data_IF_632828619892
#
_entry.id   IF_632828619892
#
_cell.length_a   1.000
_cell.length_b   1.000
_cell.length_c   1.000
_cell.angle_alpha   90.00
_cell.angle_beta   90.00
_cell.angle_gamma   90.00
#
_symmetry.space_group_name_H-M   'P 1'
#
loop_
_entity.id
_entity.type
_entity.pdbx_description
1 polymer ?
#
# COMPACT_ATOMS: atom_id res chain seq x y z
N UNK A 1 -20.98 -5.10 22.01
CA UNK A 1 -20.03 -5.94 21.09
C UNK A 1 -19.36 -5.00 19.76
N UNK A 2 -17.83 -5.13 20.00
CA UNK A 2 -17.70 -4.83 18.74
C UNK A 2 -17.63 -5.27 17.49
N UNK A 3 -17.93 -5.05 16.21
CA UNK A 3 -18.01 -6.02 14.97
C UNK A 3 -17.21 -6.71 14.97
N UNK A 4 -17.08 -7.82 14.41
CA UNK A 4 -15.75 -8.78 13.79
C UNK A 4 -15.83 -9.21 12.39
N UNK A 5 -14.43 -9.41 11.84
CA UNK A 5 -14.64 -10.12 10.35
C UNK A 5 -14.06 -11.83 10.91
N UNK A 6 -14.67 -12.78 10.29
CA UNK A 6 -14.47 -14.00 10.38
C UNK A 6 -13.41 -14.67 9.19
N UNK A 7 -12.67 -15.21 9.08
CA UNK A 7 -11.74 -15.79 8.26
C UNK A 7 -11.58 -17.40 8.21
N UNK A 8 -11.42 -18.11 7.07
CA UNK A 8 -11.73 -19.49 7.11
C UNK A 8 -10.89 -20.23 7.73
N UNK A 9 -9.40 -19.66 8.22
CA UNK A 9 -8.79 -20.40 9.39
C UNK A 9 -8.05 -19.35 9.92
N UNK A 10 -7.54 -19.91 10.97
CA UNK A 10 -6.54 -18.88 12.26
C UNK A 10 -5.31 -17.98 11.23
N UNK A 11 -4.97 -18.50 10.10
CA UNK A 11 -3.35 -18.42 9.35
C UNK A 11 -3.74 -16.89 8.81
N UNK A 12 -5.23 -16.74 7.71
CA UNK A 12 -5.75 -15.84 7.42
C UNK A 12 -6.30 -14.86 8.17
N UNK A 13 -6.82 -14.86 9.59
CA UNK A 13 -7.00 -13.84 10.69
C UNK A 13 -5.43 -13.65 10.96
N UNK A 14 -4.66 -14.29 11.34
CA UNK A 14 -2.80 -13.65 11.63
C UNK A 14 -2.26 -13.04 10.98
N UNK A 15 -2.82 -13.10 9.40
CA UNK A 15 -2.16 -12.27 8.01
C UNK A 15 -2.81 -10.88 8.47
N UNK A 16 -4.26 -10.79 7.94
CA UNK A 16 -4.76 -9.33 8.39
C UNK A 16 -3.96 -9.03 9.92
N UNK A 17 -3.62 -9.52 10.88
CA UNK A 17 -3.05 -8.29 11.97
C UNK A 17 -1.48 -8.47 11.84
N UNK A 18 -0.98 -9.48 11.13
CA UNK A 18 0.30 -8.84 10.25
C UNK A 18 0.64 -8.33 9.40
N UNK A 19 -0.25 -8.09 8.65
CA UNK A 19 0.14 -7.18 7.58
C UNK A 19 -0.34 -5.36 8.50
N UNK A 20 -1.52 -5.67 9.24
CA UNK A 20 -2.13 -4.31 10.20
C UNK A 20 -1.08 -3.86 10.86
N UNK A 21 -0.03 -5.00 11.53
CA UNK A 21 1.65 -4.19 12.76
C UNK A 21 2.21 -3.67 11.58
N UNK A 22 2.40 -4.60 10.36
CA UNK A 22 3.85 -4.10 9.04
C UNK A 22 3.02 -2.43 9.02
N UNK A 23 1.95 -2.16 8.37
CA UNK A 23 1.21 -0.95 8.23
C UNK A 23 1.60 0.29 9.20
N UNK A 24 1.28 -0.28 10.23
CA UNK A 24 1.69 0.69 11.73
C UNK A 24 2.71 1.00 11.85
N UNK A 25 3.84 0.08 11.77
CA UNK A 25 5.29 0.29 11.94
C UNK A 25 5.27 1.55 10.97
N UNK A 26 5.34 1.09 9.69
CA UNK A 26 5.53 2.43 8.62
C UNK A 26 5.14 3.64 8.78
N UNK A 27 3.97 3.39 9.94
CA UNK A 27 3.50 5.02 9.74
C UNK A 27 2.32 5.73 9.43
N UNK A 28 1.25 3.91 8.77
CA UNK A 28 0.60 4.35 7.89
C UNK A 28 -1.11 5.00 8.72
N UNK A 29 -0.93 5.61 8.34
CA UNK A 29 -2.76 6.34 8.96
C UNK A 29 -3.68 5.76 8.41
N UNK A 30 -4.37 4.32 7.70
CA UNK A 30 -5.20 4.02 8.12
C UNK A 30 -4.52 2.22 7.00
N UNK A 31 -6.16 1.96 7.25
CA UNK A 31 -6.03 0.57 6.46
C UNK A 31 -7.54 0.11 6.05
N UNK A 32 -7.80 -0.19 4.53
CA UNK A 32 -8.58 -0.23 4.15
C UNK A 32 -9.17 -1.51 3.80
N UNK A 33 -10.20 -2.00 4.29
CA UNK A 33 -10.94 -3.13 4.07
C UNK A 33 -11.69 -3.42 3.66
N UNK A 34 -11.96 -4.19 1.95
CA UNK A 34 -12.83 -4.30 1.17
C UNK A 34 -13.06 -5.74 0.96
N UNK A 35 -14.18 -6.17 1.26
CA UNK A 35 -15.00 -7.61 1.12
C UNK A 35 -15.45 -7.22 0.01
N UNK A 36 -15.55 -8.30 -0.64
CA UNK A 36 -16.82 -8.80 -2.06
C UNK A 36 -16.43 -10.44 -2.56
N UNK A 37 -17.41 -11.03 -3.31
CA UNK A 37 -17.44 -11.85 -3.52
C UNK A 37 -16.32 -12.84 -3.43
N UNK A 38 -16.34 -13.23 -2.13
CA UNK A 38 -15.34 -14.12 -1.47
C UNK A 38 -13.70 -13.54 -1.54
N UNK A 39 -13.47 -12.35 -1.57
CA UNK A 39 -12.17 -11.35 -1.14
C UNK A 39 -12.20 -10.75 -0.88
N UNK A 40 -10.93 -10.39 0.12
CA UNK A 40 -11.22 -9.55 1.16
C UNK A 40 -9.67 -8.52 0.28
N UNK A 41 -9.87 -7.53 0.04
CA UNK A 41 -8.61 -6.67 -0.25
C UNK A 41 -8.23 -5.55 0.93
N UNK A 42 -7.01 -6.04 1.50
CA UNK A 42 -6.16 -5.02 2.11
C UNK A 42 -5.02 -4.09 1.47
N UNK A 43 -5.57 -2.34 1.95
CA UNK A 43 -4.86 -1.74 1.03
C UNK A 43 -4.35 -0.62 2.23
N UNK A 44 -3.07 -0.17 2.27
CA UNK A 44 -2.76 0.66 2.98
C UNK A 44 -1.94 2.02 2.08
N UNK A 45 -1.46 3.32 2.78
CA UNK A 45 -0.83 4.07 2.10
C UNK A 45 0.70 3.91 2.72
N UNK A 46 1.44 4.12 2.02
CA UNK A 46 3.22 4.12 2.52
C UNK A 46 3.75 5.37 2.07
N UNK A 47 3.40 5.78 0.83
CA UNK A 47 3.39 7.20 0.42
C UNK A 47 2.18 7.64 -0.35
N UNK A 48 2.41 9.05 0.18
CA UNK A 48 0.59 9.47 -0.21
C UNK A 48 0.36 11.34 -0.11
N UNK A 49 0.28 12.21 -1.31
CA UNK A 49 0.46 13.75 -1.12
C UNK A 49 -0.45 13.99 -0.08
N UNK A 50 -0.60 14.98 0.63
CA UNK A 50 -0.98 15.31 1.41
C UNK A 50 -1.68 16.95 0.77
N UNK A 51 -2.35 17.15 0.48
CA UNK A 51 -3.32 18.28 0.10
C UNK A 51 -2.45 18.27 -2.05
N UNK A 52 -3.42 19.45 -2.15
CA UNK A 52 -3.12 19.43 -3.82
C UNK A 52 -1.63 20.07 -4.45
N UNK A 53 -0.90 20.29 -3.45
CA UNK A 53 0.00 21.48 -4.04
C UNK A 53 1.80 19.97 -3.84
N UNK A 54 1.12 18.62 -2.66
CA UNK A 54 2.18 17.83 -2.70
C UNK A 54 2.43 17.29 -3.96
N UNK A 55 3.39 17.24 -4.39
CA UNK A 55 4.09 16.69 -5.46
C UNK A 55 4.17 15.22 -5.78
N UNK A 56 4.48 14.46 -4.19
CA UNK A 56 4.45 12.99 -3.85
C UNK A 56 3.54 12.44 -4.56
N UNK A 57 4.24 11.06 -5.19
CA UNK A 57 3.53 10.36 -5.73
C UNK A 57 2.34 9.15 -4.64
N UNK A 58 1.35 8.53 -5.28
CA UNK A 58 0.14 7.36 -4.02
C UNK A 58 1.09 6.54 -4.75
N UNK A 59 1.75 5.94 -3.19
CA UNK A 59 1.66 4.25 -3.35
C UNK A 59 1.55 3.53 -1.85
N UNK A 60 0.28 2.73 -2.61
CA UNK A 60 0.18 1.48 -1.73
C UNK A 60 0.12 0.23 -2.09
N UNK A 61 0.45 -0.32 -0.26
CA UNK A 61 0.62 -1.71 -0.58
C UNK A 61 -0.74 -2.24 -0.25
N UNK A 62 -1.00 -3.62 -1.15
CA UNK A 62 -2.10 -4.32 -1.31
C UNK A 62 -2.00 -5.10 -1.37
N UNK A 63 -2.85 -6.54 0.01
CA UNK A 63 -2.88 -7.82 0.07
C UNK A 63 -4.04 -8.09 -0.09
N UNK A 64 -4.37 -9.68 -0.39
CA UNK A 64 -5.58 -10.08 -0.80
C UNK A 64 -5.62 -11.16 -0.21
N UNK A 65 -6.64 -11.69 0.71
CA UNK A 65 -7.73 -12.91 1.12
C UNK A 65 -8.74 -13.61 0.60
N UNK A 66 -8.64 -14.81 0.58
CA UNK A 66 -9.73 -15.72 -0.04
C UNK A 66 -10.62 -15.47 1.55
N UNK A 67 -11.92 -14.80 1.58
CA UNK A 67 -13.26 -14.64 2.64
C UNK A 67 -14.30 -15.50 2.39
N UNK A 68 -15.34 -15.55 3.42
CA UNK A 68 -16.35 -16.16 3.01
C UNK A 68 -17.27 -14.85 1.68
N UNK A 69 -18.09 -15.86 1.08
CA UNK A 69 -18.58 -15.02 0.28
C UNK A 69 -19.65 -13.92 0.48
N UNK A 70 -20.60 -14.65 1.62
CA UNK A 70 -21.33 -13.63 2.30
C UNK A 70 -20.74 -12.49 3.27
N UNK A 71 -19.39 -12.11 3.38
CA UNK A 71 -18.76 -10.94 3.88
C UNK A 71 -18.49 -10.00 2.95
N UNK A 72 -19.16 -8.68 3.34
CA UNK A 72 -19.36 -7.45 2.34
C UNK A 72 -19.11 -6.29 3.27
N UNK A 73 -18.12 -5.86 3.33
CA UNK A 73 -17.74 -4.09 4.04
C UNK A 73 -16.61 -3.24 2.83
N UNK A 74 -16.58 -2.02 3.51
CA UNK A 74 -15.66 -1.18 2.66
C UNK A 74 -15.28 -0.55 3.90
N UNK A 75 -14.50 -0.42 4.41
CA UNK A 75 -13.76 0.46 5.78
C UNK A 75 -12.61 0.86 5.73
N UNK A 76 -12.48 1.98 6.95
CA UNK A 76 -10.97 2.24 6.62
C UNK A 76 -10.56 2.41 8.14
N UNK A 77 -9.58 1.28 8.92
CA UNK A 77 -9.61 1.35 10.56
C UNK A 77 -7.91 1.79 10.85
N UNK A 78 -7.35 2.19 12.01
CA UNK A 78 -6.45 2.32 12.27
C UNK A 78 -5.38 1.33 12.55
N UNK A 79 -4.49 0.65 11.89
CA UNK A 79 -3.92 -0.27 11.85
C UNK A 79 -3.51 -1.09 12.91
N UNK A 80 -3.48 -0.24 13.94
CA UNK A 80 -3.34 -0.88 15.50
C UNK A 80 -4.61 -1.26 16.13
N UNK A 81 -5.74 -0.93 16.11
CA UNK A 81 -6.53 -1.33 16.40
C UNK A 81 -7.29 -2.68 15.86
N UNK A 82 -6.68 -3.33 14.93
CA UNK A 82 -6.71 -4.58 14.85
C UNK A 82 -5.88 -5.38 15.30
N UNK A 83 -6.95 -6.50 16.00
CA UNK A 83 -6.12 -8.00 16.78
C UNK A 83 -7.76 -8.79 16.85
N UNK A 84 -6.83 -10.08 16.81
CA UNK A 84 -7.57 -11.26 16.65
C UNK A 84 -8.37 -11.45 18.05
N UNK A 85 -9.28 -11.80 18.01
CA UNK A 85 -10.38 -11.90 19.09
C UNK A 85 -9.80 -12.84 20.08
N UNK A 86 -10.10 -12.60 21.39
CA UNK A 86 -9.74 -13.83 22.73
C UNK A 86 -10.28 -15.25 22.58
N UNK A 87 -11.61 -15.22 22.19
CA UNK A 87 -12.81 -15.80 22.07
C UNK A 87 -12.88 -16.90 20.66
N UNK A 88 -12.10 -16.36 19.45
CA UNK A 88 -11.79 -17.01 18.24
C UNK A 88 -10.80 -16.81 17.65
N UNK A 89 -9.55 -17.55 17.16
CA UNK A 89 -8.71 -17.30 16.68
C UNK A 89 -8.63 -17.10 15.05
N UNK A 90 -10.31 -17.40 14.68
CA UNK A 90 -10.48 -17.04 13.20
C UNK A 90 -11.16 -15.92 13.39
N UNK A 91 -11.12 -15.15 14.32
CA UNK A 91 -12.23 -13.56 14.46
C UNK A 91 -10.85 -12.55 14.50
N UNK A 92 -10.89 -11.05 13.98
CA UNK A 92 -10.63 -9.87 13.79
C UNK A 92 -11.35 -8.92 14.66
N UNK A 93 -11.53 -8.33 15.68
CA UNK A 93 -11.68 -7.30 16.16
C UNK A 93 -11.93 -6.20 15.24
N UNK A 94 -12.86 -5.64 14.84
CA UNK A 94 -13.09 -4.03 14.16
C UNK A 94 -13.16 -3.39 15.70
N UNK A 95 -12.47 -1.74 15.46
CA UNK A 95 -12.95 -0.78 16.17
C UNK A 95 -14.34 -0.36 15.84
N UNK A 96 -14.85 -0.05 17.03
CA UNK A 96 -16.12 1.10 16.73
C UNK A 96 -16.46 2.29 15.98
N UNK A 97 -15.01 2.51 15.28
CA UNK A 97 -14.69 3.92 14.56
C UNK A 97 -14.37 3.45 13.69
N UNK A 98 -14.62 4.05 12.51
CA UNK A 98 -13.95 3.99 10.88
C UNK A 98 -13.46 5.62 10.81
N UNK A 99 -11.94 5.70 9.96
CA UNK A 99 -11.28 6.48 9.67
C UNK A 99 -11.24 7.06 8.04
N UNK A 100 -11.18 7.93 7.59
CA UNK A 100 -11.32 8.55 6.33
C UNK A 100 -10.08 9.22 5.79
N UNK A 101 -8.93 8.40 5.71
CA UNK A 101 -8.08 9.37 5.13
C UNK A 101 -8.32 9.63 3.48
N UNK A 102 -7.25 11.06 3.27
CA UNK A 102 -7.35 11.48 1.64
C UNK A 102 -7.01 9.85 0.96
N UNK A 103 -6.13 9.25 0.73
CA UNK A 103 -5.80 8.34 0.00
C UNK A 103 -7.00 7.00 0.04
N UNK A 104 -7.80 7.00 1.32
CA UNK A 104 -8.72 5.94 0.89
C UNK A 104 -9.77 5.84 -0.45
N UNK A 105 -9.74 7.87 -1.14
CA UNK A 105 -10.60 8.03 -2.18
C UNK A 105 -9.97 6.97 -3.54
N UNK A 106 -8.33 6.74 -3.34
CA UNK A 106 -8.01 7.03 -4.83
C UNK A 106 -7.54 5.01 -4.78
N UNK A 107 -8.42 4.66 -5.62
CA UNK A 107 -8.60 3.15 -6.19
C UNK A 107 -7.95 2.91 -7.41
N UNK A 108 -7.27 1.85 -7.24
CA UNK A 108 -6.62 1.41 -8.24
C UNK A 108 -7.56 0.62 -9.25
N UNK A 109 -7.74 0.71 -10.61
CA UNK A 109 -8.35 0.18 -11.83
C UNK A 109 -8.23 -1.53 -11.90
N UNK A 110 -9.43 -1.97 -11.94
CA UNK A 110 -9.81 -3.72 -11.36
C UNK A 110 -8.94 -4.40 -12.76
N UNK A 111 -8.99 -3.66 -14.40
CA UNK A 111 -8.34 -4.28 -15.15
C UNK A 111 -7.31 -3.59 -16.00
N UNK A 112 -7.00 -3.70 -17.30
CA UNK A 112 -6.55 -2.94 -18.47
C UNK A 112 -4.90 -2.92 -17.89
N UNK A 113 -4.56 -3.72 -17.13
CA UNK A 113 -3.08 -4.04 -16.98
C UNK A 113 -2.07 -4.82 -18.14
N UNK A 114 -1.25 -4.05 -18.45
CA UNK A 114 -0.28 -4.66 -19.32
C UNK A 114 1.14 -4.69 -18.81
N UNK A 115 2.08 -5.64 -19.05
CA UNK A 115 3.23 -5.99 -18.75
C UNK A 115 4.15 -4.65 -19.27
N UNK A 116 5.11 -4.65 -18.44
CA UNK A 116 6.04 -3.16 -18.65
C UNK A 116 7.65 -3.47 -18.40
N UNK A 117 7.50 -4.67 -17.39
CA UNK A 117 8.89 -5.58 -17.23
C UNK A 117 9.10 -5.93 -15.80
N UNK A 118 10.00 -6.51 -15.07
CA UNK A 118 10.19 -7.12 -14.13
C UNK A 118 11.26 -6.41 -13.19
N UNK A 119 11.30 -6.79 -11.80
CA UNK A 119 12.29 -6.24 -11.02
C UNK A 119 13.14 -7.28 -10.06
N UNK A 120 13.60 -7.53 -9.25
CA UNK A 120 14.67 -8.75 -8.69
C UNK A 120 13.99 -8.34 -7.72
N UNK A 121 13.20 -9.39 -6.72
CA UNK A 121 13.49 -9.31 -5.30
C UNK A 121 14.80 -8.62 -4.08
N UNK A 122 15.75 -8.99 -4.75
CA UNK A 122 16.98 -8.12 -4.16
C UNK A 122 17.32 -7.12 -4.34
N UNK A 123 16.80 -6.54 -5.56
CA UNK A 123 16.76 -4.88 -6.02
C UNK A 123 15.65 -4.04 -5.83
N UNK A 124 14.42 -4.77 -5.12
CA UNK A 124 13.90 -4.10 -3.98
C UNK A 124 14.09 -3.87 -3.14
N UNK A 125 15.01 -5.26 -1.89
CA UNK A 125 15.34 -4.99 -0.91
C UNK A 125 16.76 -4.20 -0.77
N UNK A 126 17.49 -4.03 -1.51
CA UNK A 126 18.58 -3.31 -1.55
C UNK A 126 17.94 -1.54 -1.55
N UNK A 127 17.13 -1.52 -2.53
CA UNK A 127 16.91 -0.07 -2.72
C UNK A 127 15.95 0.48 -1.36
N UNK A 128 15.00 -0.56 -0.79
CA UNK A 128 14.57 -0.50 0.62
C UNK A 128 15.40 0.12 1.81
N UNK A 129 16.73 -0.91 1.86
CA UNK A 129 17.23 -0.94 3.25
C UNK A 129 18.44 0.30 2.68
N UNK A 130 18.54 0.77 1.65
CA UNK A 130 19.78 2.12 1.22
C UNK A 130 18.53 3.15 1.58
N UNK A 131 17.37 3.53 1.06
CA UNK A 131 16.71 4.81 1.61
C UNK A 131 16.28 4.28 2.97
N UNK A 132 16.00 3.36 3.85
CA UNK A 132 16.15 3.26 4.90
C UNK A 132 17.29 4.20 6.15
N UNK A 133 18.31 3.59 5.37
CA UNK A 133 19.59 4.60 5.70
C UNK A 133 19.40 5.78 5.62
N UNK A 134 18.79 6.78 4.59
CA UNK A 134 19.34 7.54 3.98
C UNK A 134 18.17 8.31 5.13
N UNK A 135 16.92 7.66 5.27
CA UNK A 135 15.98 8.32 6.08
C UNK A 135 16.67 8.87 7.63
N UNK A 136 17.25 7.75 7.95
CA UNK A 136 17.76 7.95 9.63
C UNK A 136 19.12 9.43 9.44
N UNK A 137 20.00 8.69 8.47
CA UNK A 137 20.69 10.09 8.32
C UNK A 137 20.12 11.50 8.34
N UNK A 138 19.10 11.59 7.81
CA UNK A 138 18.66 12.94 7.56
C UNK A 138 17.77 13.50 8.37
N UNK A 139 17.59 12.37 9.59
CA UNK A 139 16.29 12.25 10.77
C UNK A 139 16.85 13.18 11.82
N UNK A 140 16.42 14.55 12.27
CA UNK A 140 16.91 14.81 13.57
C UNK A 140 16.93 13.96 14.79
N UNK A 141 17.34 13.94 15.79
CA UNK A 141 17.39 12.94 17.09
C UNK A 141 15.86 12.77 17.48
N UNK A 142 15.05 14.13 17.18
CA UNK A 142 13.54 14.00 18.01
C UNK A 142 12.55 14.86 17.14
N UNK A 143 12.61 13.86 15.60
CA UNK A 143 11.72 14.97 14.57
C UNK A 143 10.54 15.35 14.69
N UNK A 144 9.35 15.68 14.55
CA UNK A 144 8.30 16.30 14.79
C UNK A 144 7.74 15.53 13.33
N UNK A 145 6.26 15.18 13.77
CA UNK A 145 5.48 14.72 12.67
C UNK A 145 6.09 14.98 11.05
N UNK A 146 5.52 16.17 10.79
CA UNK A 146 5.82 17.19 9.35
C UNK A 146 7.45 16.96 8.88
N UNK A 147 8.71 16.88 10.28
CA UNK A 147 9.64 16.75 9.37
C UNK A 147 10.10 15.29 9.01
N UNK A 148 9.29 14.15 9.76
CA UNK A 148 9.64 12.76 9.27
C UNK A 148 8.71 12.64 7.92
N UNK A 149 7.62 13.12 7.57
CA UNK A 149 6.43 13.40 6.34
C UNK A 149 7.67 14.09 5.35
N UNK A 150 8.32 14.83 5.45
CA UNK A 150 9.15 15.58 4.19
C UNK A 150 9.82 14.64 4.14
N UNK A 151 11.49 14.02 5.07
CA UNK A 151 12.23 13.70 4.49
C UNK A 151 11.40 12.33 4.00
N UNK A 152 10.84 11.96 4.59
CA UNK A 152 10.43 10.83 3.57
C UNK A 152 9.29 10.88 2.11
N UNK A 153 9.09 11.90 1.98
CA UNK A 153 8.53 12.38 0.20
C UNK A 153 10.08 12.35 -0.79
N UNK A 154 10.90 13.01 0.24
CA UNK A 154 12.16 13.32 -0.57
C UNK A 154 12.83 12.44 -0.96
N UNK A 155 12.78 11.44 0.23
CA UNK A 155 13.59 9.98 -0.04
C UNK A 155 12.80 8.63 -0.62
N UNK A 156 11.73 8.79 -0.70
CA UNK A 156 10.68 7.56 -1.49
C UNK A 156 10.02 8.53 -2.75
N UNK A 157 10.08 9.55 -2.60
CA UNK A 157 9.00 10.19 -3.94
C UNK A 157 9.94 9.96 -5.25
N UNK A 158 11.27 10.43 -5.19
CA UNK A 158 11.90 10.17 -6.57
C UNK A 158 11.91 8.62 -7.80
N UNK A 159 12.14 8.91 -8.81
CA UNK A 159 12.02 7.81 -9.77
C UNK A 159 13.54 7.12 -9.45
N UNK A 160 13.39 5.94 -9.82
CA UNK A 160 14.55 4.94 -9.62
C UNK A 160 14.75 4.05 -11.21
N UNK A 161 15.79 4.22 -11.92
CA UNK A 161 15.93 3.53 -13.04
C UNK A 161 15.75 1.88 -13.00
N UNK A 162 16.48 1.88 -11.86
CA UNK A 162 16.41 0.38 -11.20
C UNK A 162 15.13 -0.32 -10.71
N UNK A 163 13.96 0.71 -10.69
CA UNK A 163 12.42 -0.05 -10.26
C UNK A 163 12.20 0.37 -11.28
N UNK A 164 12.19 0.63 -12.59
CA UNK A 164 11.64 0.83 -14.09
C UNK A 164 11.04 2.64 -14.26
N UNK A 165 12.18 3.46 -13.38
CA UNK A 165 11.46 4.79 -13.29
C UNK A 165 10.27 4.88 -12.55
N UNK A 166 9.83 4.23 -11.38
CA UNK A 166 8.88 3.79 -10.37
C UNK A 166 9.58 4.61 -9.06
N UNK A 167 9.02 5.21 -8.38
CA UNK A 167 9.33 6.38 -7.01
C UNK A 167 10.28 5.23 -5.77
N UNK A 168 10.91 5.50 -5.27
CA UNK A 168 11.61 4.75 -4.38
C UNK A 168 10.84 4.06 -3.47
N UNK A 169 9.51 4.60 -3.09
CA UNK A 169 8.65 4.52 -2.62
C UNK A 169 7.75 2.72 -2.59
N UNK A 170 7.93 2.18 -3.98
CA UNK A 170 7.90 0.82 -4.07
C UNK A 170 8.65 0.26 -3.25
N UNK A 171 9.88 0.15 -3.92
CA UNK A 171 10.56 -1.07 -2.77
C UNK A 171 10.25 -0.65 -1.41
N UNK A 172 10.32 0.17 -0.92
CA UNK A 172 9.68 0.72 0.80
C UNK A 172 8.99 -0.26 1.17
N UNK A 173 7.65 0.08 0.26
CA UNK A 173 6.56 -0.54 0.32
C UNK A 173 6.80 -1.99 0.34
N UNK A 174 7.31 -2.72 -0.91
CA UNK A 174 7.41 -4.28 -0.80
C UNK A 174 8.09 -4.85 0.37
N UNK A 175 9.11 -3.81 0.91
CA UNK A 175 9.83 -4.98 1.48
C UNK A 175 9.30 -4.44 3.32
N UNK A 176 8.89 -3.23 3.53
CA UNK A 176 7.94 -3.04 4.89
C UNK A 176 6.92 -3.66 4.76
N UNK A 177 6.02 -4.03 3.89
CA UNK A 177 5.05 -4.53 4.29
C UNK A 177 4.99 -6.41 4.34
N UNK A 178 6.31 -6.89 3.73
CA UNK A 178 7.14 -8.00 3.91
C UNK A 178 6.81 -8.91 2.80
N UNK A 179 6.37 -8.28 1.83
CA UNK A 179 5.82 -9.13 0.58
C UNK A 179 7.41 -9.61 -0.29
N UNK A 180 8.37 -8.75 -0.10
CA UNK A 180 9.30 -9.66 -0.92
C UNK A 180 10.31 -10.86 -0.22
N UNK A 181 10.68 -12.25 -0.94
CA UNK A 181 11.42 -13.07 -0.07
C UNK A 181 11.70 -14.37 -1.32
N UNK A 182 13.26 -14.68 -0.62
CA UNK A 182 13.15 -15.71 -1.69
C UNK A 182 13.82 -15.00 -2.97
N UNK A 183 14.40 -15.96 -4.29
CA UNK A 183 14.81 -14.80 -5.16
C UNK A 183 13.63 -15.16 -6.45
N UNK A 184 12.73 -14.23 -5.85
CA UNK A 184 11.63 -14.24 -7.18
C UNK A 184 11.78 -12.76 -7.69
N UNK A 185 11.01 -12.79 -8.68
CA UNK A 185 11.03 -11.55 -9.25
C UNK A 185 9.80 -11.04 -9.76
N UNK A 186 9.85 -9.46 -9.31
CA UNK A 186 8.32 -8.90 -8.87
C UNK A 186 7.73 -8.33 -10.61
N UNK A 187 6.60 -8.49 -11.06
CA UNK A 187 6.33 -8.20 -12.04
C UNK A 187 5.51 -7.18 -12.36
N UNK A 188 6.13 -6.16 -12.83
CA UNK A 188 5.54 -4.78 -13.11
C UNK A 188 4.56 -4.37 -14.47
N UNK A 189 3.55 -4.25 -14.20
CA UNK A 189 2.45 -3.59 -15.15
C UNK A 189 1.88 -2.57 -14.80
N UNK A 190 1.44 -2.16 -16.04
CA UNK A 190 1.00 -0.40 -15.80
C UNK A 190 -0.55 -0.30 -16.77
N UNK A 191 -1.48 0.29 -15.99
CA UNK A 191 -2.86 0.66 -16.53
C UNK A 191 -3.27 2.08 -16.40
N UNK A 192 -2.85 3.01 -17.66
CA UNK A 192 -3.09 4.79 -17.35
C UNK A 192 -1.96 5.04 -16.75
N UNK A 193 -2.44 6.02 -15.60
CA UNK A 193 -1.46 6.47 -14.63
C UNK A 193 -1.19 5.90 -13.40
N UNK A 194 -1.43 4.23 -13.28
CA UNK A 194 -1.50 3.59 -12.61
C UNK A 194 -0.10 2.66 -12.72
N UNK A 195 0.65 2.17 -11.69
CA UNK A 195 1.47 1.02 -12.30
C UNK A 195 1.15 -0.06 -11.09
N UNK A 196 1.65 -1.28 -11.12
CA UNK A 196 1.14 -2.45 -10.39
C UNK A 196 2.45 -3.31 -9.98
N UNK A 197 3.56 -3.49 -9.09
CA UNK A 197 4.45 -4.10 -8.94
C UNK A 197 3.97 -5.17 -7.98
N UNK A 198 3.69 -6.50 -8.71
CA UNK A 198 2.87 -8.17 -8.39
C UNK A 198 3.89 -9.06 -7.88
N UNK A 199 3.96 -9.45 -6.35
CA UNK A 199 4.77 -10.72 -5.72
C UNK A 199 4.21 -11.33 -5.51
N UNK A 200 4.13 -12.58 -5.00
CA UNK A 200 3.61 -14.00 -4.80
C UNK A 200 2.53 -13.45 -3.12
N UNK A 201 3.53 -12.38 -2.29
CA UNK A 201 2.66 -12.18 -0.98
C UNK A 201 2.44 -10.90 -1.54
N UNK A 202 1.81 -10.10 -2.33
CA UNK A 202 1.08 -9.07 -2.77
C UNK A 202 1.33 -7.95 -3.70
N UNK A 203 0.41 -6.87 -3.53
CA UNK A 203 0.98 -6.13 -4.83
C UNK A 203 1.37 -4.45 -3.77
N UNK A 204 1.99 -4.31 -5.04
CA UNK A 204 2.06 -2.23 -4.44
C UNK A 204 2.08 -1.84 -5.71
N UNK A 205 0.68 -0.68 -5.71
CA UNK A 205 0.42 -0.02 -6.27
C UNK A 205 0.98 1.04 -6.42
N UNK A 206 0.99 2.20 -7.46
CA UNK A 206 1.39 3.53 -7.63
C UNK A 206 1.05 4.41 -8.67
N UNK A 207 0.30 5.33 -8.32
CA UNK A 207 -0.58 6.25 -8.91
C UNK A 207 0.61 7.45 -8.99
N UNK A 208 1.42 7.34 -10.37
CA UNK A 208 2.29 8.47 -10.92
C UNK A 208 1.83 9.72 -10.42
N UNK A 209 2.43 10.53 -10.21
CA UNK A 209 2.48 12.23 -9.71
C UNK A 209 1.40 12.71 -10.27
N UNK A 210 0.08 13.59 -10.16
CA UNK A 210 -0.77 14.00 -10.85
C UNK A 210 0.40 14.91 -11.80
N UNK A 211 -0.72 14.45 -13.03
CA UNK A 211 0.99 14.92 -14.49
C UNK A 211 0.34 16.46 -14.56
N UNK A 212 1.75 16.97 -14.80
CA UNK A 212 1.88 18.56 -14.60
C UNK A 212 1.54 18.34 -16.41
N UNK A 213 -0.03 18.93 -16.63
CA UNK A 213 -0.10 18.91 -18.20
C UNK A 213 -1.62 18.40 -18.15
N UNK A 214 -2.09 18.61 -19.58
CA UNK A 214 -3.61 18.10 -19.70
C UNK A 214 -3.35 17.06 -20.38
N UNK A 215 -4.95 15.95 -19.99
CA UNK A 215 -4.48 14.93 -20.79
C UNK A 215 -5.30 15.31 -22.40
N UNK A 216 -4.79 14.71 -23.03
CA UNK A 216 -5.63 14.36 -24.53
C UNK A 216 -6.38 14.56 -24.74
N UNK A 217 -6.84 16.04 -25.40
CA UNK A 217 -8.16 16.57 -25.42
C UNK A 217 -8.79 15.62 -26.76
N UNK A 218 -9.76 14.89 -26.58
CA UNK A 218 -10.23 14.02 -28.24
C UNK A 218 -11.03 14.97 -28.78
N UNK A 219 -10.73 15.25 -30.30
CA UNK A 219 -11.47 16.49 -30.63
C UNK A 219 -13.05 16.37 -30.96
N UNK A 220 -13.77 17.40 -30.63
CA UNK A 220 -14.89 16.98 -30.78
C UNK A 220 -15.67 17.71 -32.30
N UNK A 221 -16.33 17.41 -33.10
CA UNK A 221 -17.20 18.00 -34.32
C UNK A 221 -16.64 17.60 -35.14
N UNK A 222 -17.24 16.43 -35.89
CA UNK A 222 -16.89 16.05 -37.17
C UNK A 222 -18.06 16.37 -38.13
#
# INVERSE_FOLDING_TARGET
>A
MSARLRFPDPLAAADLVTFAGRAALMGADGLRLQASAGTLAMTTAVLAPRGLLDPNPTVLGMRILSVDPALVCDLVVEPTSLQTADDDARAVALPDTAIAPAWAGIAPPRGDWEPVGEIAASVLAARAQEGMARVADELPESPGEDVVRAVRGRVWGPSDDALLGLPAGVAFAAFGLGFIGGDERAVARRSGTWSRITVARGHVLVRGPVRSGLTPVRRTGA
#
